data_IF_262463082334
#
_entry.id   IF_262463082334
#
_cell.length_a   1.000
_cell.length_b   1.000
_cell.length_c   1.000
_cell.angle_alpha   90.00
_cell.angle_beta   90.00
_cell.angle_gamma   90.00
#
_symmetry.space_group_name_H-M   'P 1'
#
loop_
_entity.id
_entity.type
_entity.pdbx_description
1 polymer ?
#
# COMPACT_ATOMS: atom_id res chain seq x y z
N UNK A 1 1.85 19.02 17.36
CA UNK A 1 1.93 18.02 16.37
C UNK A 1 1.19 19.25 14.98
N UNK A 2 2.48 18.92 14.19
CA UNK A 2 1.51 19.25 12.47
C UNK A 2 0.59 18.99 12.25
N UNK A 3 -0.23 19.22 10.74
CA UNK A 3 -1.29 18.49 10.61
C UNK A 3 -0.88 17.02 9.96
N UNK A 4 -1.43 16.68 9.73
CA UNK A 4 -1.29 14.99 8.62
C UNK A 4 -1.42 14.92 7.37
N UNK A 5 -0.29 15.09 6.44
CA UNK A 5 -0.49 15.00 5.03
C UNK A 5 -1.42 13.25 4.85
N UNK A 6 -2.56 13.48 4.42
CA UNK A 6 -3.11 11.95 3.92
C UNK A 6 -3.28 12.10 2.20
N UNK A 7 -2.47 11.18 1.80
CA UNK A 7 -2.69 10.92 0.06
C UNK A 7 -3.58 9.79 -0.05
N UNK A 8 -4.51 10.26 -0.64
CA UNK A 8 -5.56 8.71 -1.11
C UNK A 8 -5.88 8.59 -2.90
N UNK A 9 -5.36 7.45 -3.18
CA UNK A 9 -5.54 7.46 -4.70
C UNK A 9 -6.74 6.32 -4.96
N UNK A 10 -8.09 6.83 -5.57
CA UNK A 10 -9.00 5.74 -5.89
C UNK A 10 -8.84 5.32 -7.42
N UNK A 11 -8.58 4.00 -7.36
CA UNK A 11 -8.73 3.56 -8.90
C UNK A 11 -10.11 3.12 -8.80
N UNK A 12 -10.61 2.54 -7.95
CA UNK A 12 -11.49 1.61 -7.85
C UNK A 12 -12.58 2.28 -6.96
N UNK A 13 -13.39 3.12 -7.72
CA UNK A 13 -14.43 4.03 -6.81
C UNK A 13 -16.00 3.27 -5.75
N UNK A 14 -15.67 2.04 -6.11
CA UNK A 14 -16.73 0.68 -5.59
C UNK A 14 -15.87 0.69 -4.46
N UNK A 15 -14.38 0.40 -4.52
CA UNK A 15 -14.08 0.42 -2.88
C UNK A 15 -13.34 1.64 -1.98
N UNK A 16 -14.05 2.74 -2.19
CA UNK A 16 -14.22 3.85 -1.75
C UNK A 16 -13.75 4.01 -0.01
N UNK A 17 -15.33 3.21 0.22
CA UNK A 17 -16.04 2.93 1.62
C UNK A 17 -14.99 2.32 2.56
N UNK A 18 -14.10 1.75 1.79
CA UNK A 18 -13.17 1.04 2.76
C UNK A 18 -11.94 2.06 3.29
N UNK A 19 -12.02 3.05 2.47
CA UNK A 19 -10.47 4.55 2.74
C UNK A 19 -11.57 4.78 3.33
N UNK A 20 -12.77 5.77 3.20
CA UNK A 20 -13.55 6.16 4.05
C UNK A 20 -13.90 5.85 5.92
N UNK A 21 -13.84 4.83 5.98
CA UNK A 21 -13.95 4.46 6.98
C UNK A 21 -12.46 4.47 7.89
N UNK A 22 -11.46 4.72 7.29
CA UNK A 22 -10.20 4.51 7.57
C UNK A 22 -10.01 6.08 8.17
N UNK A 23 -10.18 6.96 6.77
CA UNK A 23 -10.08 8.55 7.10
C UNK A 23 -11.12 9.12 8.67
N UNK A 24 -12.10 8.70 8.79
CA UNK A 24 -12.74 8.87 10.22
C UNK A 24 -12.52 8.28 11.07
N UNK A 25 -11.07 7.29 11.30
CA UNK A 25 -10.49 7.29 12.39
C UNK A 25 -9.02 8.09 12.48
N UNK A 26 -8.72 8.36 11.45
CA UNK A 26 -7.46 9.28 11.09
C UNK A 26 -7.52 10.93 11.56
N UNK A 27 -9.07 10.96 10.67
CA UNK A 27 -9.94 12.46 11.48
C UNK A 27 -9.97 13.15 12.69
N UNK A 28 -9.36 12.13 13.73
CA UNK A 28 -9.37 12.88 14.81
C UNK A 28 -7.61 13.86 15.37
N UNK A 29 -7.14 13.89 14.46
CA UNK A 29 -6.41 14.95 14.11
C UNK A 29 -6.20 15.80 13.30
N UNK A 30 -5.45 16.78 12.95
CA UNK A 30 -5.98 17.71 12.19
C UNK A 30 -5.02 17.60 10.45
N UNK A 31 -5.83 17.45 9.61
CA UNK A 31 -5.19 16.79 8.04
C UNK A 31 -5.44 17.61 6.90
N UNK A 32 -4.40 17.63 6.03
CA UNK A 32 -4.60 17.57 4.66
C UNK A 32 -4.76 16.58 4.40
N UNK A 33 -5.91 16.30 3.29
CA UNK A 33 -6.13 15.51 2.52
C UNK A 33 -6.18 15.96 0.84
N UNK A 34 -5.10 15.28 0.38
CA UNK A 34 -5.17 14.97 -0.84
C UNK A 34 -5.20 13.57 -1.87
N UNK A 35 -6.89 13.69 -2.26
CA UNK A 35 -7.19 12.31 -3.24
C UNK A 35 -6.84 12.82 -4.65
N UNK A 36 -6.37 12.04 -5.54
CA UNK A 36 -6.49 11.83 -6.48
C UNK A 36 -6.94 10.57 -7.65
N UNK A 37 -7.82 10.54 -8.55
CA UNK A 37 -8.17 10.03 -9.30
C UNK A 37 -7.89 9.68 -10.56
N UNK A 38 -8.19 8.50 -11.56
CA UNK A 38 -8.21 8.36 -12.65
C UNK A 38 -9.25 9.55 -13.88
N UNK A 39 -10.33 8.93 -12.89
CA UNK A 39 -11.55 9.37 -13.91
C UNK A 39 -12.67 10.20 -12.54
N UNK A 40 -13.37 11.04 -13.34
CA UNK A 40 -14.39 11.86 -12.37
C UNK A 40 -14.94 11.05 -11.63
N UNK A 41 -15.90 10.92 -11.26
CA UNK A 41 -16.76 10.25 -9.89
C UNK A 41 -17.30 10.65 -9.13
N UNK A 42 -18.18 11.68 -9.92
CA UNK A 42 -19.12 12.77 -8.92
C UNK A 42 -19.62 12.60 -7.84
N UNK A 43 -20.53 10.93 -7.36
CA UNK A 43 -20.83 10.28 -6.22
C UNK A 43 -19.80 10.49 -4.97
N UNK A 44 -18.40 9.87 -5.57
CA UNK A 44 -17.38 10.16 -4.10
C UNK A 44 -16.92 11.13 -4.65
N UNK A 45 -17.03 12.29 -5.11
CA UNK A 45 -16.27 13.25 -4.80
C UNK A 45 -16.92 14.06 -4.28
N UNK A 46 -19.09 14.26 -4.33
CA UNK A 46 -19.31 14.80 -3.26
C UNK A 46 -19.50 14.33 -2.19
N UNK A 47 -19.33 12.67 -2.15
CA UNK A 47 -19.33 12.28 -0.54
C UNK A 47 -18.33 12.60 0.05
N UNK A 48 -17.24 12.76 -0.27
CA UNK A 48 -15.83 13.21 -0.05
C UNK A 48 -15.37 14.51 0.53
N UNK A 49 -16.16 15.65 -0.31
CA UNK A 49 -16.31 16.66 0.03
C UNK A 49 -17.16 17.13 0.94
N UNK A 50 -18.30 16.63 1.71
CA UNK A 50 -19.42 16.32 2.38
C UNK A 50 -18.75 15.79 3.83
N UNK A 51 -18.15 15.13 3.37
CA UNK A 51 -17.25 14.39 4.54
C UNK A 51 -15.60 15.71 4.83
N UNK A 52 -15.03 16.12 4.27
CA UNK A 52 -13.76 16.40 4.67
C UNK A 52 -13.66 17.76 3.58
N UNK A 53 -14.69 18.93 3.57
CA UNK A 53 -14.93 19.92 2.66
C UNK A 53 -13.83 21.00 1.95
N UNK A 54 -12.52 20.33 2.82
CA UNK A 54 -10.75 21.28 2.51
C UNK A 54 -10.35 20.22 1.83
N UNK A 55 -10.73 19.01 1.41
CA UNK A 55 -9.98 18.08 0.26
C UNK A 55 -9.17 18.62 -0.43
N UNK A 56 -8.47 18.41 -1.34
CA UNK A 56 -8.01 18.70 -2.58
C UNK A 56 -8.00 17.66 -3.28
N UNK A 57 -8.43 17.46 -4.25
CA UNK A 57 -9.35 16.13 -5.70
C UNK A 57 -8.52 16.88 -6.64
N UNK A 58 -7.54 15.85 -7.39
CA UNK A 58 -7.16 15.74 -8.34
C UNK A 58 -7.83 14.63 -9.81
N UNK A 59 -7.80 14.90 -11.10
CA UNK A 59 -7.82 13.72 -11.80
C UNK A 59 -6.74 13.72 -12.44
N UNK A 60 -6.02 12.57 -12.50
CA UNK A 60 -4.58 12.78 -13.24
C UNK A 60 -4.69 11.64 -14.32
N UNK A 61 -4.02 11.50 -15.22
CA UNK A 61 -3.50 10.32 -16.31
C UNK A 61 -3.44 9.17 -15.15
N UNK A 62 -3.75 8.51 -16.04
CA UNK A 62 -3.06 6.73 -15.30
C UNK A 62 -1.70 6.14 -16.03
N UNK A 63 -0.69 6.71 -14.79
CA UNK A 63 0.32 6.29 -14.67
C UNK A 63 0.73 5.79 -13.66
N UNK A 64 1.51 4.40 -13.35
CA UNK A 64 2.33 4.54 -12.24
C UNK A 64 1.94 3.32 -11.53
N UNK A 65 0.72 3.05 -11.33
CA UNK A 65 -0.54 2.76 -10.53
C UNK A 65 -0.92 3.67 -9.43
N UNK A 66 -0.88 3.11 -8.30
CA UNK A 66 -0.71 4.50 -6.75
C UNK A 66 0.86 5.08 -6.25
N UNK A 67 1.57 4.98 -7.42
CA UNK A 67 3.21 5.35 -7.20
C UNK A 67 3.50 7.00 -7.84
N UNK A 68 2.83 7.16 -8.59
CA UNK A 68 2.70 8.48 -9.74
C UNK A 68 2.28 9.02 -8.84
N UNK A 69 0.46 9.26 -8.53
CA UNK A 69 -0.08 9.95 -7.99
C UNK A 69 0.15 10.46 -6.94
N UNK A 70 1.20 9.53 -6.05
CA UNK A 70 1.69 9.56 -4.88
C UNK A 70 2.90 10.52 -5.38
N UNK A 71 4.14 10.35 -5.97
CA UNK A 71 5.37 11.16 -6.43
C UNK A 71 4.37 12.77 -6.64
N UNK A 72 3.52 13.06 -7.44
CA UNK A 72 2.63 14.48 -7.87
C UNK A 72 2.39 14.51 -6.57
N UNK A 73 1.63 14.45 -5.37
CA UNK A 73 1.27 15.18 -4.65
C UNK A 73 2.61 15.67 -3.53
N UNK A 74 3.53 14.26 -3.48
CA UNK A 74 4.48 14.63 -2.67
C UNK A 74 5.76 16.40 -3.57
N UNK A 75 5.33 16.16 -4.74
CA UNK A 75 6.19 17.69 -5.81
C UNK A 75 5.53 18.69 -5.02
N UNK A 76 4.11 18.69 -5.09
CA UNK A 76 3.36 19.95 -4.85
C UNK A 76 3.25 20.25 -3.22
N UNK A 77 3.59 19.44 -1.97
CA UNK A 77 3.23 20.00 -1.27
C UNK A 77 5.45 20.30 -0.36
N UNK A 78 4.72 21.22 0.75
CA UNK A 78 6.05 21.40 1.87
C UNK A 78 5.99 20.35 2.72
N UNK A 79 6.73 19.22 2.96
CA UNK A 79 7.04 18.35 3.32
C UNK A 79 7.67 18.55 4.86
N UNK A 80 7.97 20.07 5.05
CA UNK A 80 8.28 20.49 6.80
C UNK A 80 7.22 20.74 7.06
N UNK A 81 5.77 21.44 6.76
CA UNK A 81 4.43 21.49 7.01
C UNK A 81 3.72 20.38 7.83
N UNK A 82 4.67 18.83 7.96
CA UNK A 82 4.07 18.00 8.09
C UNK A 82 4.81 16.84 9.24
N UNK A 83 4.07 16.60 10.85
CA UNK A 83 4.89 15.56 11.07
C UNK A 83 4.91 14.28 10.59
N UNK A 84 3.76 14.03 10.17
CA UNK A 84 3.25 12.66 9.43
C UNK A 84 2.67 12.64 7.86
N UNK A 85 2.53 11.75 7.12
CA UNK A 85 2.20 10.88 6.47
C UNK A 85 1.83 9.89 6.02
N UNK A 86 0.31 9.74 5.74
CA UNK A 86 -0.67 8.63 5.56
C UNK A 86 -0.93 8.66 4.13
N UNK A 87 -0.55 7.44 3.02
CA UNK A 87 -0.78 7.10 1.88
C UNK A 87 -1.84 5.78 2.02
N UNK A 88 -2.34 6.18 1.15
CA UNK A 88 -4.00 5.13 0.85
C UNK A 88 -4.01 4.74 -0.47
N UNK A 89 -4.74 3.99 -0.53
CA UNK A 89 -5.23 3.72 -2.13
C UNK A 89 -6.41 2.27 -2.41
N UNK A 90 -7.21 2.54 -3.43
CA UNK A 90 -7.76 1.22 -3.46
C UNK A 90 -7.28 0.25 -4.14
N UNK A 91 -7.41 -1.02 -3.74
CA UNK A 91 -7.02 -2.43 -3.77
C UNK A 91 -7.70 -3.33 -4.07
N UNK A 92 -8.15 -3.73 -4.91
CA UNK A 92 -8.98 -4.99 -5.74
C UNK A 92 -8.63 -6.30 -4.63
N UNK A 93 -9.46 -7.19 -5.01
CA UNK A 93 -9.20 -8.20 -3.81
C UNK A 93 -8.48 -9.48 -4.58
N UNK A 94 -7.79 -10.34 -4.15
CA UNK A 94 -7.06 -11.29 -4.95
C UNK A 94 -7.80 -12.24 -5.25
N UNK A 95 -8.35 -12.69 -6.98
CA UNK A 95 -9.01 -14.03 -7.29
C UNK A 95 -8.35 -15.25 -6.55
N UNK A 96 -7.40 -15.46 -6.05
CA UNK A 96 -6.90 -16.90 -5.79
C UNK A 96 -6.71 -17.03 -4.16
N UNK A 97 -7.09 -18.35 -3.61
CA UNK A 97 -7.49 -18.31 -2.25
C UNK A 97 -6.59 -20.05 -2.26
N UNK A 98 -5.82 -19.98 -1.28
CA UNK A 98 -4.65 -19.49 -0.87
C UNK A 98 -3.85 -18.64 -1.68
N UNK A 99 -3.68 -17.68 -1.64
CA UNK A 99 -2.62 -17.09 -2.22
C UNK A 99 -1.37 -16.46 -1.10
N UNK A 100 -0.14 -17.33 -1.76
CA UNK A 100 0.82 -16.36 -0.22
C UNK A 100 1.20 -15.70 -0.67
N UNK A 101 2.10 -14.28 0.64
CA UNK A 101 2.76 -13.44 0.58
C UNK A 101 3.66 -14.05 1.75
N UNK A 102 5.10 -13.76 2.14
CA UNK A 102 5.75 -13.85 3.16
C UNK A 102 5.38 -15.10 4.03
N UNK A 103 4.39 -16.41 3.46
CA UNK A 103 3.91 -17.64 4.22
C UNK A 103 2.37 -17.31 4.68
N UNK A 104 2.14 -16.49 4.69
CA UNK A 104 0.41 -15.90 4.90
C UNK A 104 -0.43 -15.95 3.70
N UNK A 105 -1.43 -16.41 3.64
CA UNK A 105 -2.59 -16.37 2.98
C UNK A 105 -3.09 -14.78 2.88
N UNK A 106 -2.98 -14.59 1.34
CA UNK A 106 -3.68 -13.00 1.74
C UNK A 106 -4.56 -12.87 0.34
N UNK A 107 -4.98 -14.05 0.38
CA UNK A 107 -6.49 -14.49 -1.08
C UNK A 107 -7.78 -13.74 -0.28
N UNK A 108 -8.37 -13.64 -1.82
CA UNK A 108 -9.61 -13.01 -1.17
C UNK A 108 -9.49 -11.48 -1.16
N UNK A 109 -10.16 -10.60 -0.23
CA UNK A 109 -10.13 -9.82 0.62
C UNK A 109 -8.74 -9.47 1.72
N UNK A 110 -8.45 -10.90 2.04
CA UNK A 110 -7.46 -10.42 3.28
C UNK A 110 -6.24 -9.81 3.13
N UNK A 111 -5.63 -9.43 1.94
CA UNK A 111 -4.55 -8.69 1.38
C UNK A 111 -4.88 -7.13 1.38
N UNK A 112 -6.20 -6.77 0.66
CA UNK A 112 -6.80 -5.17 1.68
C UNK A 112 -7.00 -5.16 2.74
N UNK A 113 -7.54 -5.85 3.35
CA UNK A 113 -7.65 -5.81 4.81
C UNK A 113 -5.98 -5.73 5.70
N UNK A 114 -5.17 -6.01 5.54
CA UNK A 114 -4.17 -6.08 6.07
C UNK A 114 -3.49 -4.62 5.55
N UNK A 115 -3.61 -4.35 4.55
CA UNK A 115 -3.13 -3.19 3.88
C UNK A 115 -3.73 -1.86 4.76
N UNK A 116 -5.23 -1.88 5.32
CA UNK A 116 -5.40 -0.70 5.74
C UNK A 116 -5.70 -0.78 7.45
N UNK A 117 -4.80 -2.28 7.59
CA UNK A 117 -5.25 -2.84 9.07
C UNK A 117 -4.56 -1.96 9.88
N UNK A 118 -3.53 -1.30 9.43
CA UNK A 118 -3.59 0.23 10.61
C UNK A 118 -3.87 1.42 10.85
N UNK A 119 -5.14 1.61 10.13
CA UNK A 119 -6.03 2.69 10.12
C UNK A 119 -7.49 2.35 10.49
N UNK A 120 -7.28 1.10 10.53
CA UNK A 120 -9.18 0.48 9.97
C UNK A 120 -10.12 0.67 11.28
N UNK A 121 -8.97 0.82 12.55
CA UNK A 121 -9.59 0.83 13.81
C UNK A 121 -9.30 2.08 14.19
N UNK A 122 -9.77 3.00 15.18
CA UNK A 122 -9.16 4.26 16.10
C UNK A 122 -7.85 3.74 17.22
N UNK A 123 -8.50 2.00 17.52
CA UNK A 123 -7.82 1.39 18.14
C UNK A 123 -6.05 1.18 17.16
N UNK A 124 -6.37 0.57 16.46
CA UNK A 124 -5.02 0.26 15.93
C UNK A 124 -4.77 1.57 15.27
N UNK A 125 -5.27 2.55 14.51
CA UNK A 125 -4.42 4.26 14.34
C UNK A 125 -3.76 4.23 15.48
N UNK A 126 -4.40 4.70 16.93
CA UNK A 126 -3.61 4.79 18.09
C UNK A 126 -2.24 4.07 18.24
N UNK A 127 -2.79 2.84 17.99
CA UNK A 127 -1.13 1.97 17.99
C UNK A 127 -0.06 2.22 17.25
N UNK A 128 -0.25 2.62 16.10
CA UNK A 128 0.60 2.88 15.01
C UNK A 128 0.78 4.39 15.60
N UNK A 129 0.21 4.95 15.69
CA UNK A 129 0.88 6.35 16.26
C UNK A 129 1.80 6.76 17.64
N UNK A 130 1.11 5.35 18.43
CA UNK A 130 2.47 5.20 19.82
C UNK A 130 3.65 4.76 19.45
N UNK A 131 3.70 3.73 18.23
CA UNK A 131 4.90 3.29 17.34
C UNK A 131 5.90 4.36 17.10
N UNK A 132 5.04 5.63 16.20
CA UNK A 132 5.83 6.37 15.81
C UNK A 132 6.65 7.29 16.58
N UNK A 133 5.92 7.37 17.77
CA UNK A 133 6.94 8.29 18.95
C UNK A 133 8.21 7.77 18.99
N UNK A 134 8.50 6.70 18.78
CA UNK A 134 9.80 5.69 18.91
C UNK A 134 10.83 6.95 17.86
N UNK A 135 11.94 7.07 18.39
CA UNK A 135 12.79 8.20 17.62
C UNK A 135 13.84 6.99 16.23
N UNK A 136 13.37 5.52 16.58
CA UNK A 136 13.83 4.67 15.56
C UNK A 136 12.81 3.84 14.87
N UNK A 137 11.70 4.43 14.92
CA UNK A 137 10.16 4.27 14.12
C UNK A 137 10.30 5.13 12.97
N UNK A 138 10.10 5.15 12.04
CA UNK A 138 10.01 6.27 11.01
C UNK A 138 8.44 6.12 10.02
N UNK A 139 8.54 4.41 10.01
CA UNK A 139 6.61 3.72 9.20
C UNK A 139 6.26 2.82 9.94
N UNK A 140 4.98 2.91 9.82
CA UNK A 140 4.25 2.08 10.42
C UNK A 140 3.20 0.69 9.11
N UNK A 141 2.94 -0.28 9.32
CA UNK A 141 2.08 -1.03 8.77
C UNK A 141 1.65 -2.35 9.15
N UNK A 142 0.60 -3.11 8.75
CA UNK A 142 0.24 -4.76 9.10
C UNK A 142 1.95 -5.58 9.01
N UNK A 143 2.14 -6.51 10.04
CA UNK A 143 2.91 -7.37 10.01
C UNK A 143 3.08 -8.22 8.20
N UNK A 144 1.67 -8.25 8.02
CA UNK A 144 1.49 -9.22 6.92
C UNK A 144 2.03 -8.95 6.03
N UNK A 145 2.50 -7.27 5.23
CA UNK A 145 2.93 -6.48 4.17
C UNK A 145 3.35 -5.96 4.21
N UNK A 146 4.49 -6.43 5.51
CA UNK A 146 6.39 -5.97 5.57
C UNK A 146 7.00 -6.81 5.19
N UNK A 147 7.56 -6.52 3.86
CA UNK A 147 8.32 -7.23 3.29
C UNK A 147 9.80 -6.99 3.34
N UNK A 148 10.56 -8.41 3.03
CA UNK A 148 11.91 -8.33 2.72
C UNK A 148 12.15 -8.30 1.23
N UNK A 149 13.00 -7.50 0.91
CA UNK A 149 13.67 -7.26 -0.25
C UNK A 149 14.60 -8.79 -0.88
N UNK A 150 14.04 -9.61 -1.27
CA UNK A 150 14.67 -10.87 -2.19
C UNK A 150 16.32 -10.09 -2.64
N UNK A 151 17.17 -10.23 -2.77
CA UNK A 151 18.29 -10.44 -3.48
C UNK A 151 18.71 -10.86 -4.94
N UNK A 152 17.51 -12.61 -5.00
CA UNK A 152 17.38 -12.89 -6.63
C UNK A 152 16.54 -11.66 -7.27
N UNK A 153 15.91 -11.38 -6.56
CA UNK A 153 14.95 -10.40 -7.24
C UNK A 153 15.70 -9.19 -7.84
N UNK A 154 16.56 -9.19 -9.41
CA UNK A 154 17.11 -8.56 -9.79
C UNK A 154 16.16 -7.14 -10.75
N UNK A 155 16.33 -6.11 -10.11
CA UNK A 155 15.70 -4.74 -11.12
C UNK A 155 16.15 -3.57 -11.43
N UNK A 156 16.29 -3.71 -12.68
CA UNK A 156 16.99 -2.84 -13.38
C UNK A 156 16.64 -1.05 -12.80
N UNK A 157 15.59 -1.05 -12.54
CA UNK A 157 15.02 0.09 -12.33
C UNK A 157 15.55 0.57 -10.83
N UNK A 158 15.46 -0.40 -10.10
CA UNK A 158 15.86 -0.42 -8.41
C UNK A 158 17.32 -0.15 -8.11
N UNK A 159 18.11 -0.48 -8.92
CA UNK A 159 19.98 -0.29 -9.25
C UNK A 159 19.73 1.38 -9.54
N UNK A 160 19.05 1.90 -10.45
CA UNK A 160 19.19 3.15 -10.95
C UNK A 160 18.40 4.54 -9.51
N UNK A 161 17.06 3.96 -9.35
CA UNK A 161 17.18 4.83 -8.63
C UNK A 161 17.75 4.77 -6.96
N UNK A 162 18.38 3.92 -6.71
CA UNK A 162 19.29 4.09 -5.49
C UNK A 162 20.58 5.16 -5.51
N UNK A 163 20.97 4.79 -6.41
CA UNK A 163 22.13 5.46 -7.24
C UNK A 163 21.67 7.26 -7.79
N UNK A 164 20.58 7.31 -7.98
CA UNK A 164 19.85 8.12 -7.99
C UNK A 164 19.44 9.25 -7.05
N UNK A 165 18.78 8.31 -5.70
CA UNK A 165 18.55 8.91 -4.88
C UNK A 165 19.39 9.38 -3.73
N UNK A 166 20.73 8.48 -3.96
CA UNK A 166 21.94 7.75 -3.18
C UNK A 166 21.28 7.83 -1.73
N UNK A 167 20.68 6.77 -1.54
CA UNK A 167 20.43 6.16 -0.85
C UNK A 167 21.13 5.02 -0.27
N UNK A 168 21.64 5.36 1.36
CA UNK A 168 22.33 4.29 2.03
C UNK A 168 21.32 2.89 3.10
N UNK A 169 21.40 1.85 2.44
CA UNK A 169 20.52 0.99 3.51
C UNK A 169 21.26 0.79 4.49
N UNK A 170 19.65 0.53 5.12
CA UNK A 170 19.99 -0.87 6.42
C UNK A 170 20.63 -2.23 5.79
N UNK A 171 21.05 -2.87 7.01
CA UNK A 171 21.12 -4.43 6.45
C UNK A 171 20.13 -4.91 5.95
N UNK A 172 18.65 -4.95 6.56
CA UNK A 172 17.44 -4.91 6.61
C UNK A 172 17.08 -4.41 5.38
N UNK A 173 16.55 -4.55 3.98
CA UNK A 173 15.88 -4.16 3.07
C UNK A 173 14.54 -4.78 3.21
N UNK A 174 13.87 -4.16 4.20
CA UNK A 174 12.29 -4.39 4.41
C UNK A 174 11.40 -2.88 3.46
N UNK A 175 10.14 -3.47 3.38
CA UNK A 175 9.15 -2.34 2.31
C UNK A 175 8.22 -2.65 2.97
N UNK A 176 7.22 -1.98 2.52
CA UNK A 176 5.26 -2.14 2.85
C UNK A 176 5.02 -2.82 1.50
N UNK A 177 4.75 -4.20 0.79
CA UNK A 177 4.32 -4.16 -0.16
C UNK A 177 2.63 -4.19 -0.12
N UNK A 178 2.39 -3.70 -1.41
CA UNK A 178 1.12 -2.98 -1.64
C UNK A 178 0.94 -1.15 -1.12
N UNK A 179 2.38 -0.87 -0.39
CA UNK A 179 2.19 0.50 -0.58
C UNK A 179 1.21 2.00 0.45
N UNK A 180 0.73 0.62 1.52
CA UNK A 180 -0.42 1.66 2.46
C UNK A 180 0.34 1.66 3.83
N UNK A 181 0.56 2.90 4.28
CA UNK A 181 1.13 3.17 5.78
C UNK A 181 1.36 4.38 5.97
N UNK A 182 1.46 4.49 7.28
CA UNK A 182 1.58 5.59 8.21
C UNK A 182 3.22 5.95 8.27
N UNK A 183 3.50 7.54 7.78
CA UNK A 183 5.44 7.36 8.03
C UNK A 183 5.39 8.89 8.78
N UNK A 184 6.54 9.17 9.31
CA UNK A 184 7.64 10.39 9.40
C UNK A 184 7.18 11.37 8.07
N UNK A 185 6.83 12.32 7.96
CA UNK A 185 7.01 12.86 6.61
C UNK A 185 8.11 13.03 5.63
N UNK A 186 9.31 13.56 6.67
CA UNK A 186 10.38 13.84 6.73
C UNK A 186 10.96 13.01 5.45
N UNK A 187 10.73 11.78 5.45
CA UNK A 187 11.55 10.51 4.59
C UNK A 187 11.18 10.86 3.49
N UNK A 188 10.60 11.15 3.12
CA UNK A 188 10.46 11.41 1.85
C UNK A 188 10.75 12.16 0.86
N UNK A 189 11.36 13.71 1.29
CA UNK A 189 12.41 14.59 0.69
C UNK A 189 13.04 14.22 -0.30
N UNK A 190 13.53 13.23 0.36
CA UNK A 190 15.11 12.53 -0.88
C UNK A 190 13.97 12.23 -2.54
N UNK A 191 13.11 12.39 -1.82
CA UNK A 191 11.79 11.55 -3.31
C UNK A 191 11.24 13.09 -4.11
N UNK A 192 11.28 13.86 -3.29
CA UNK A 192 10.80 15.16 -3.83
C UNK A 192 11.59 16.01 -5.18
N UNK A 193 10.82 16.21 -6.30
CA UNK A 193 11.67 16.56 -7.49
C UNK A 193 12.69 15.70 -7.82
N UNK A 194 12.52 14.94 -7.59
CA UNK A 194 13.72 13.76 -8.15
C UNK A 194 13.23 12.62 -9.08
N UNK A 195 11.55 12.23 -8.87
CA UNK A 195 10.78 11.52 -9.44
C UNK A 195 9.79 12.44 -9.81
N UNK A 196 9.27 12.49 -11.24
CA UNK A 196 8.08 12.84 -11.94
C UNK A 196 6.79 12.35 -12.07
N UNK A 197 5.39 12.27 -12.58
CA UNK A 197 4.91 11.62 -12.96
C UNK A 197 4.85 11.19 -14.10
N UNK A 198 5.72 11.89 -15.04
CA UNK A 198 5.89 11.85 -16.28
C UNK A 198 7.18 10.53 -16.84
N UNK A 199 7.71 10.22 -15.53
CA UNK A 199 9.19 9.39 -15.50
C UNK A 199 8.21 7.64 -15.41
N UNK A 200 6.87 7.84 -15.18
CA UNK A 200 6.03 6.30 -15.34
C UNK A 200 4.92 6.04 -16.20
N UNK A 201 5.26 5.33 -16.84
CA UNK A 201 4.71 4.24 -18.25
C UNK A 201 3.20 4.53 -17.75
N UNK A 202 2.76 5.13 -18.92
CA UNK A 202 0.64 4.86 -19.28
C UNK A 202 0.55 3.22 -19.29
N UNK A 203 1.20 2.41 -20.08
CA UNK A 203 1.42 1.11 -20.29
C UNK A 203 1.82 0.51 -19.33
N UNK A 204 1.43 -0.17 -18.19
CA UNK A 204 2.19 -1.28 -17.09
C UNK A 204 1.52 -2.62 -17.93
N UNK A 205 2.79 -3.50 -17.65
CA UNK A 205 2.89 -4.71 -17.83
C UNK A 205 3.36 -4.86 -16.85
N UNK A 206 2.13 -6.11 -16.05
CA UNK A 206 2.90 -6.82 -14.42
C UNK A 206 3.95 -7.46 -14.28
N UNK A 207 5.20 -7.35 -15.08
CA UNK A 207 6.36 -7.70 -15.07
C UNK A 207 7.18 -8.28 -14.07
N UNK A 208 6.85 -7.00 -13.26
CA UNK A 208 7.38 -7.17 -11.69
C UNK A 208 8.64 -6.21 -11.39
N UNK A 209 9.18 -5.95 -12.94
CA UNK A 209 10.47 -5.06 -13.49
C UNK A 209 10.18 -3.71 -14.06
N UNK A 210 9.27 -3.05 -13.44
CA UNK A 210 8.83 -2.05 -14.13
C UNK A 210 8.77 -1.00 -13.14
N UNK A 211 9.12 0.41 -13.08
CA UNK A 211 9.39 1.67 -12.17
C UNK A 211 8.67 2.14 -10.73
N UNK A 212 7.35 1.42 -11.25
CA UNK A 212 6.65 1.28 -10.49
C UNK A 212 7.33 0.38 -8.89
N UNK A 213 7.36 -0.75 -9.36
CA UNK A 213 7.80 -1.89 -8.48
C UNK A 213 8.79 -1.47 -8.02
N UNK A 214 9.81 -0.78 -8.73
CA UNK A 214 11.38 -0.58 -8.00
C UNK A 214 10.82 0.92 -7.12
N UNK A 215 9.65 1.61 -7.18
CA UNK A 215 9.45 2.77 -6.50
C UNK A 215 8.73 1.96 -5.17
N UNK A 216 7.94 1.06 -4.79
CA UNK A 216 7.20 -0.12 -4.03
C UNK A 216 8.34 0.17 -2.83
N UNK A 217 9.46 -0.37 -3.72
CA UNK A 217 10.61 -1.01 -2.30
C UNK A 217 11.31 0.19 -2.31
N UNK A 218 11.61 1.00 -3.00
CA UNK A 218 12.07 2.54 -2.72
C UNK A 218 11.58 3.12 -1.79
N UNK A 219 10.46 3.11 -1.27
CA UNK A 219 9.32 3.74 -0.17
C UNK A 219 9.92 2.96 0.94
N UNK A 220 10.08 1.94 1.21
CA UNK A 220 10.39 1.33 2.27
C UNK A 220 11.95 1.44 2.61
N UNK A 221 13.33 1.81 1.74
CA UNK A 221 14.64 1.78 1.34
C UNK A 221 14.91 3.64 1.77
N UNK A 222 14.11 4.07 1.74
CA UNK A 222 14.84 5.67 1.79
C UNK A 222 14.48 5.94 3.76
N UNK A 223 13.69 5.16 4.40
CA UNK A 223 13.70 4.88 5.81
C UNK A 223 15.22 4.92 6.71
N UNK A 224 15.72 5.80 6.70
CA UNK A 224 16.80 5.57 7.80
C UNK A 224 16.34 4.67 9.04
N UNK A 225 15.08 4.53 9.47
CA UNK A 225 14.85 3.87 10.57
C UNK A 225 14.11 2.97 10.51
N UNK A 226 13.71 2.14 11.05
CA UNK A 226 12.87 0.93 11.04
C UNK A 226 11.14 1.05 10.84
N UNK A 227 10.94 0.13 10.12
CA UNK A 227 9.53 -0.05 9.56
C UNK A 227 8.82 -0.46 10.65
N UNK A 228 7.86 -0.08 11.46
CA UNK A 228 7.11 -1.18 12.69
C UNK A 228 5.96 -1.38 12.52
N UNK A 229 5.87 -2.87 13.28
CA UNK A 229 4.42 -3.43 12.77
C UNK A 229 2.98 -3.01 14.38
N UNK A 230 2.28 -2.80 14.45
CA UNK A 230 1.35 -2.40 15.31
C UNK A 230 0.63 -3.97 16.17
N UNK A 231 0.80 -4.74 15.42
CA UNK A 231 0.01 -6.22 15.22
C UNK A 231 1.02 -7.19 16.02
N UNK A 232 2.49 -6.85 15.74
CA UNK A 232 3.62 -7.44 16.35
C UNK A 232 4.14 -8.61 14.96
N UNK A 233 4.38 -9.79 15.52
CA UNK A 233 5.23 -10.75 14.69
C UNK A 233 4.05 -12.14 14.69
N UNK A 234 3.27 -12.56 13.64
CA UNK A 234 2.75 -13.93 13.70
C UNK A 234 3.92 -14.92 13.81
N UNK A 235 2.90 -16.28 14.57
CA UNK A 235 4.46 -17.29 14.88
C UNK A 235 4.28 -18.34 13.37
N UNK A 236 5.51 -19.08 14.25
CA UNK A 236 5.68 -20.20 12.51
C UNK A 236 4.80 -21.20 12.35
N UNK A 237 4.36 -21.10 13.58
CA UNK A 237 3.21 -22.09 13.47
C UNK A 237 1.90 -22.00 12.37
N UNK A 238 1.15 -20.56 12.62
CA UNK A 238 0.49 -20.17 11.37
C UNK A 238 0.95 -19.92 10.08
N UNK A 239 2.28 -20.08 9.92
CA UNK A 239 2.95 -19.87 8.43
C UNK A 239 2.92 -21.47 7.80
N UNK A 240 3.25 -22.63 8.77
CA UNK A 240 3.14 -24.07 8.42
C UNK A 240 1.59 -24.33 8.20
N UNK A 241 0.95 -23.77 9.16
CA UNK A 241 -0.34 -24.16 8.97
C UNK A 241 -1.21 -23.83 7.80
N UNK A 242 -0.80 -22.35 6.82
CA UNK A 242 -0.83 -21.71 5.32
C UNK A 242 -0.76 -22.44 4.72
N UNK A 243 0.85 -23.02 4.85
CA UNK A 243 1.94 -23.76 3.59
C UNK A 243 0.64 -25.34 3.61
N UNK A 244 0.03 -26.23 4.74
CA UNK A 244 0.03 -26.89 4.52
C UNK A 244 -1.81 -26.83 3.85
N UNK A 245 -2.56 -25.79 4.58
CA UNK A 245 -3.75 -25.72 4.02
C UNK A 245 -4.01 -25.31 2.43
N UNK A 246 -2.12 -25.10 1.77
CA UNK A 246 -2.30 -24.60 -0.11
C UNK A 246 -2.24 -25.63 -0.93
N UNK A 247 -1.40 -26.82 0.06
CA UNK A 247 -1.26 -28.09 -0.38
C UNK A 247 -3.11 -28.79 -0.46
N UNK A 248 -3.31 -28.59 0.16
CA UNK A 248 -4.67 -29.26 0.58
C UNK A 248 -5.76 -28.73 -0.47
N UNK A 249 -6.15 -27.17 -0.72
CA UNK A 249 -6.86 -26.99 -1.17
C UNK A 249 -6.79 -25.69 -1.72
N UNK A 250 -7.09 -25.08 -2.40
CA UNK A 250 -6.98 -24.18 -3.92
C UNK A 250 -8.49 -23.86 -4.41
N UNK A 251 -8.91 -22.71 -4.48
CA UNK A 251 -9.78 -21.54 -4.78
C UNK A 251 -9.35 -20.66 -5.78
N UNK A 252 -9.73 -20.42 -6.93
CA UNK A 252 -9.58 -19.86 -8.16
C UNK A 252 -10.63 -19.05 -9.00
N UNK A 253 -11.17 -17.76 -8.51
CA UNK A 253 -12.43 -17.25 -9.33
C UNK A 253 -11.57 -16.52 -9.93
N UNK A 254 -12.18 -16.20 -11.47
CA UNK A 254 -12.04 -15.56 -12.25
C UNK A 254 -13.18 -14.98 -13.10
N UNK A 255 -13.07 -13.96 -14.18
CA UNK A 255 -14.39 -13.48 -14.89
C UNK A 255 -14.88 -14.16 -15.65
N UNK A 256 -14.15 -15.15 -16.19
CA UNK A 256 -15.06 -16.48 -16.81
C UNK A 256 -15.02 -17.66 -16.05
N UNK A 257 -14.47 -18.22 -14.83
CA UNK A 257 -14.91 -19.33 -14.38
C UNK A 257 -14.61 -19.14 -12.80
N UNK A 258 -15.34 -20.20 -11.76
CA UNK A 258 -14.67 -20.41 -10.85
C UNK A 258 -14.30 -21.88 -10.88
N UNK A 259 -12.98 -22.05 -10.03
CA UNK A 259 -12.83 -23.81 -9.29
C UNK A 259 -12.40 -23.94 -8.21
N UNK A 260 -12.74 -24.71 -7.55
CA UNK A 260 -12.08 -25.41 -6.72
C UNK A 260 -11.56 -26.69 -6.77
N UNK A 261 -10.10 -26.87 -6.11
CA UNK A 261 -9.08 -28.22 -6.37
C UNK A 261 -8.87 -28.29 -5.02
N UNK A 262 -9.18 -29.76 -4.80
CA UNK A 262 -8.56 -30.31 -3.25
C UNK A 262 -7.79 -31.11 -3.68
N UNK A 263 -6.10 -31.28 -3.38
CA UNK A 263 -5.16 -32.38 -3.06
C UNK A 263 -4.53 -31.84 -4.98
N UNK A 264 -4.98 -30.74 -5.25
CA UNK A 264 -4.95 -30.95 -6.98
C UNK A 264 -6.19 -31.00 -7.47
N UNK A 265 -6.78 -32.09 -7.81
CA UNK A 265 -8.20 -32.56 -7.96
C UNK A 265 -9.08 -31.15 -8.44
N UNK A 266 -9.52 -30.88 -9.24
CA UNK A 266 -10.81 -30.16 -9.50
C UNK A 266 -12.09 -30.34 -8.73
N UNK A 267 -12.29 -30.62 -7.66
CA UNK A 267 -13.44 -31.00 -7.13
C UNK A 267 -15.17 -30.09 -7.59
N UNK A 268 -14.58 -28.84 -7.93
CA UNK A 268 -15.91 -27.76 -8.19
C UNK A 268 -15.36 -26.92 -9.20
N UNK A 269 -16.11 -26.50 -10.56
CA UNK A 269 -15.98 -25.92 -11.56
C UNK A 269 -16.98 -25.12 -12.33
N UNK A 270 -17.14 -23.91 -12.39
CA UNK A 270 -18.34 -23.14 -12.88
C UNK A 270 -18.07 -22.04 -13.49
N UNK A 271 -18.52 -21.91 -14.85
CA UNK A 271 -18.34 -21.04 -16.02
C UNK A 271 -18.94 -19.63 -15.10
N UNK A 272 -18.63 -18.48 -15.18
CA UNK A 272 -19.14 -17.47 -15.56
C UNK A 272 -19.99 -17.04 -16.47
N UNK A 273 -21.51 -16.81 -16.57
CA UNK A 273 -22.20 -16.16 -18.02
C UNK A 273 -21.54 -14.52 -18.12
#
# INVERSE_FOLDING_TARGET
MKPILVHMHIYYPHLYKDLKQCMLNINTHELDLYVTMVEEHSEVISDIKATFPDAKIEILENRGFDIAPFIHVLNKVNLDNYDLLVKLHTKRDINTIPFLVNGFDVGGGKWRNYLLNFCKTEENWKKSLDLLNSDDVTMVSDYHVILKQDDNVDSKYLDKLEKKLKISYSSEREFVGGTMFVAKANIFKVLQNKLKPEDFSSSIRGSGDDLPYACERILGFINSGKIASFNGKKGVLERYITLIFKLIYKHKITDKKETIKILGIPVYKKKKN
#
